data_IF_392818383988
#
_entry.id   IF_392818383988
#
_cell.length_a   1.000
_cell.length_b   1.000
_cell.length_c   1.000
_cell.angle_alpha   90.00
_cell.angle_beta   90.00
_cell.angle_gamma   90.00
#
_symmetry.space_group_name_H-M   'P 1'
#
loop_
_entity.id
_entity.type
_entity.pdbx_description
1 polymer ?
#
# COMPACT_ATOMS: atom_id res chain seq x y z
N UNK A 1 -3.17 -4.86 37.34
CA UNK A 1 -1.37 -4.70 36.52
C UNK A 1 -1.90 -4.20 35.58
N UNK A 2 -1.61 -2.81 35.34
CA UNK A 2 -1.70 -1.81 34.51
C UNK A 2 0.02 -2.02 33.51
N UNK A 3 -0.50 -2.16 32.78
CA UNK A 3 0.70 -2.21 31.46
C UNK A 3 2.01 -1.23 31.38
N UNK A 4 2.84 -1.03 31.87
CA UNK A 4 3.46 0.12 32.07
C UNK A 4 4.42 0.44 31.02
N UNK A 5 3.82 0.46 29.61
CA UNK A 5 5.01 0.65 28.30
C UNK A 5 3.77 1.53 27.27
N UNK A 6 2.83 2.12 27.70
CA UNK A 6 2.39 2.49 26.67
C UNK A 6 3.13 3.93 25.90
N UNK A 7 2.85 4.17 24.49
CA UNK A 7 3.55 5.02 24.24
C UNK A 7 3.19 6.58 24.27
N UNK A 8 4.09 7.47 24.50
CA UNK A 8 3.78 9.18 25.03
C UNK A 8 2.93 9.66 24.41
N UNK A 9 1.77 9.13 23.47
CA UNK A 9 0.71 9.33 22.68
C UNK A 9 -0.84 8.40 23.08
N UNK A 10 -0.22 7.64 23.62
CA UNK A 10 -1.69 6.55 24.12
C UNK A 10 -2.81 7.29 24.48
N UNK A 11 -3.86 6.61 24.45
CA UNK A 11 -5.06 7.22 25.37
C UNK A 11 -5.41 6.88 26.42
N UNK A 12 -4.80 7.64 27.06
CA UNK A 12 -5.26 7.12 28.76
C UNK A 12 -6.24 8.59 29.05
N UNK A 13 -6.41 8.14 30.38
CA UNK A 13 -7.50 8.67 30.71
C UNK A 13 -7.07 10.28 31.20
N UNK A 14 -5.54 10.53 31.09
CA UNK A 14 -4.73 12.24 31.20
C UNK A 14 -4.50 12.51 30.15
N UNK A 15 -5.00 11.63 28.88
CA UNK A 15 -4.45 11.99 27.45
C UNK A 15 -5.70 11.74 26.69
N UNK A 16 -6.72 12.29 27.12
CA UNK A 16 -7.77 12.23 26.18
C UNK A 16 -7.84 13.05 25.19
N UNK A 17 -8.75 13.49 24.28
CA UNK A 17 -9.31 15.03 22.78
C UNK A 17 -9.84 15.35 23.60
N UNK A 18 -9.63 16.93 24.03
CA UNK A 18 -10.22 17.68 25.20
C UNK A 18 -11.52 18.17 23.77
N UNK A 19 -12.41 18.78 24.37
CA UNK A 19 -13.54 19.22 23.76
C UNK A 19 -13.16 20.58 23.09
N UNK A 20 -12.80 20.62 21.57
CA UNK A 20 -11.80 22.04 21.31
C UNK A 20 -10.49 21.72 20.73
N UNK A 21 -10.16 21.11 21.07
CA UNK A 21 -8.69 20.34 20.80
C UNK A 21 -8.63 18.86 19.84
N UNK A 22 -9.69 19.26 18.80
CA UNK A 22 -9.96 17.78 17.78
C UNK A 22 -9.65 18.29 16.39
N UNK A 23 -9.61 17.43 15.98
CA UNK A 23 -9.26 17.76 14.33
C UNK A 23 -10.42 18.81 13.93
N UNK A 24 -10.18 19.67 13.59
CA UNK A 24 -11.43 20.46 12.93
C UNK A 24 -12.84 18.84 11.48
N UNK A 25 -13.52 19.79 11.76
CA UNK A 25 -14.81 18.82 11.30
C UNK A 25 -14.10 19.04 9.63
N UNK A 26 -14.20 17.75 9.03
CA UNK A 26 -14.02 17.42 7.45
C UNK A 26 -15.06 18.43 6.89
N UNK A 27 -14.50 19.03 5.56
CA UNK A 27 -15.05 19.48 4.57
C UNK A 27 -16.62 19.18 4.35
N UNK A 28 -16.80 17.68 3.99
CA UNK A 28 -18.12 17.08 4.07
C UNK A 28 -19.26 17.39 5.27
N UNK A 29 -18.56 17.55 6.12
CA UNK A 29 -19.46 17.55 7.84
C UNK A 29 -19.52 18.80 7.74
N UNK A 30 -18.84 19.87 7.49
CA UNK A 30 -18.87 21.51 7.25
C UNK A 30 -20.34 21.57 6.60
N UNK A 31 -19.89 21.25 5.29
CA UNK A 31 -21.05 21.19 4.42
C UNK A 31 -22.43 20.86 4.48
N UNK A 32 -22.55 19.59 5.27
CA UNK A 32 -23.74 18.98 5.67
C UNK A 32 -24.49 19.85 6.46
N UNK A 33 -23.28 20.43 7.54
CA UNK A 33 -24.32 21.29 8.62
C UNK A 33 -24.52 22.16 8.19
N UNK A 34 -24.10 23.14 7.04
CA UNK A 34 -24.62 23.80 6.86
C UNK A 34 -25.91 23.94 5.84
N UNK A 35 -25.74 22.95 5.25
CA UNK A 35 -26.89 22.39 4.69
C UNK A 35 -28.08 22.32 5.07
N UNK A 36 -28.19 21.78 6.61
CA UNK A 36 -28.69 21.45 7.55
C UNK A 36 -29.35 22.42 8.57
N UNK A 37 -28.31 23.72 8.60
CA UNK A 37 -28.62 24.58 9.15
C UNK A 37 -29.33 25.66 8.17
N UNK A 38 -29.38 25.69 7.13
CA UNK A 38 -29.89 26.53 6.04
C UNK A 38 -31.47 26.14 5.67
N UNK A 39 -31.42 24.71 4.78
CA UNK A 39 -32.32 24.44 4.49
C UNK A 39 -33.18 23.29 5.10
N UNK A 40 -33.11 23.34 6.46
CA UNK A 40 -33.97 22.09 7.62
C UNK A 40 -33.55 20.49 6.65
N UNK A 41 -33.13 20.24 5.58
CA UNK A 41 -32.91 18.95 4.80
C UNK A 41 -31.86 18.35 5.40
N UNK A 42 -32.28 16.65 5.36
CA UNK A 42 -30.90 15.86 5.41
C UNK A 42 -30.10 15.54 3.80
N UNK A 43 -29.09 15.08 4.21
CA UNK A 43 -28.13 14.21 3.42
C UNK A 43 -29.45 13.55 2.03
N UNK A 44 -30.17 12.56 2.49
CA UNK A 44 -31.11 11.84 1.84
C UNK A 44 -31.70 13.12 0.98
N UNK A 45 -32.44 13.85 1.54
CA UNK A 45 -33.37 14.96 1.03
C UNK A 45 -32.68 16.10 -0.12
N UNK A 46 -31.52 15.69 -0.04
CA UNK A 46 -30.12 16.24 -1.12
C UNK A 46 -30.34 15.59 -2.43
N UNK A 47 -29.94 14.27 -2.47
CA UNK A 47 -29.98 12.96 -3.48
C UNK A 47 -32.02 13.11 -4.16
N UNK A 48 -32.24 13.34 -3.15
CA UNK A 48 -33.90 13.21 -3.83
C UNK A 48 -34.09 14.69 -4.68
N UNK A 49 -33.82 15.74 -4.18
CA UNK A 49 -33.95 16.93 -4.27
C UNK A 49 -32.64 16.83 -6.64
N UNK A 50 -31.76 15.94 -6.36
CA UNK A 50 -30.66 16.41 -7.05
C UNK A 50 -31.31 15.29 -8.14
N UNK A 51 -31.92 14.31 -8.57
CA UNK A 51 -32.82 13.12 -8.94
C UNK A 51 -34.29 13.74 -9.35
N UNK A 52 -34.95 14.50 -8.75
CA UNK A 52 -35.82 15.37 -9.26
C UNK A 52 -35.48 16.71 -9.89
N UNK A 53 -34.74 16.92 -9.43
CA UNK A 53 -34.16 18.58 -10.80
C UNK A 53 -34.09 17.81 -11.79
N UNK A 54 -32.47 16.39 -11.91
CA UNK A 54 -32.44 15.89 -13.41
C UNK A 54 -33.52 15.44 -13.70
N UNK A 55 -34.22 14.52 -13.48
CA UNK A 55 -35.12 14.32 -14.34
C UNK A 55 -36.37 14.59 -14.65
N UNK A 56 -37.06 15.49 -13.49
CA UNK A 56 -38.34 16.22 -13.95
C UNK A 56 -38.40 17.90 -14.38
N UNK A 57 -37.00 18.42 -13.79
CA UNK A 57 -36.86 19.84 -14.10
C UNK A 57 -35.76 19.71 -15.77
N UNK A 58 -35.72 18.97 -15.56
CA UNK A 58 -34.35 18.44 -17.56
C UNK A 58 -32.91 19.65 -16.99
N UNK A 59 -33.21 19.49 -15.26
CA UNK A 59 -31.65 20.30 -15.27
C UNK A 59 -30.43 19.37 -15.78
N UNK A 60 -29.54 20.39 -17.11
CA UNK A 60 -28.42 19.58 -17.40
C UNK A 60 -27.25 19.31 -16.42
N UNK A 61 -27.05 20.61 -15.42
CA UNK A 61 -25.83 20.38 -14.53
C UNK A 61 -26.57 19.15 -13.16
N UNK A 62 -27.56 19.19 -13.05
CA UNK A 62 -28.02 17.85 -12.14
C UNK A 62 -27.91 16.65 -12.84
N UNK A 63 -27.92 16.47 -13.86
CA UNK A 63 -27.85 15.56 -14.46
C UNK A 63 -26.32 14.67 -14.49
N UNK A 64 -25.74 15.92 -15.18
CA UNK A 64 -24.18 15.67 -15.76
C UNK A 64 -23.68 15.21 -13.65
N UNK A 65 -24.14 16.11 -12.71
CA UNK A 65 -23.66 15.76 -11.01
C UNK A 65 -24.30 14.27 -10.94
N UNK A 66 -25.47 13.83 -11.31
CA UNK A 66 -26.28 12.39 -11.24
C UNK A 66 -25.07 11.51 -11.73
N UNK A 67 -24.98 12.21 -12.92
CA UNK A 67 -24.05 10.57 -13.78
C UNK A 67 -22.55 10.90 -13.14
N UNK A 68 -21.53 11.90 -13.01
CA UNK A 68 -20.55 11.20 -12.01
C UNK A 68 -20.61 11.06 -11.13
N UNK A 69 -21.33 10.97 -10.01
CA UNK A 69 -21.86 10.34 -8.67
C UNK A 69 -22.19 8.67 -9.10
N UNK A 70 -23.04 8.83 -10.03
CA UNK A 70 -23.96 6.83 -10.02
C UNK A 70 -22.60 6.18 -10.79
N UNK A 71 -22.35 7.06 -11.69
CA UNK A 71 -21.11 6.02 -13.45
C UNK A 71 -19.36 6.33 -12.31
N UNK A 72 -19.04 5.19 -11.97
CA UNK A 72 -17.58 5.22 -11.68
C UNK A 72 -16.90 5.53 -12.50
N UNK A 73 -16.06 6.56 -12.65
CA UNK A 73 -14.95 7.32 -13.48
C UNK A 73 -13.67 5.91 -13.89
N UNK A 74 -14.54 5.41 -15.01
CA UNK A 74 -13.10 4.93 -15.84
C UNK A 74 -12.03 5.32 -15.84
N UNK A 75 -11.01 5.26 -14.65
CA UNK A 75 -10.02 5.29 -14.59
C UNK A 75 -8.76 4.98 -16.04
N UNK A 76 -8.50 5.60 -16.31
CA UNK A 76 -7.71 4.85 -17.85
C UNK A 76 -6.55 3.83 -17.19
N UNK A 77 -6.38 2.70 -17.39
CA UNK A 77 -5.46 1.60 -16.96
C UNK A 77 -4.73 1.44 -18.24
N UNK A 78 -3.56 1.18 -17.86
CA UNK A 78 -2.41 0.80 -18.90
C UNK A 78 -2.80 -0.58 -19.30
N UNK A 79 -3.08 -1.21 -20.69
CA UNK A 79 -3.27 -2.60 -20.89
C UNK A 79 -2.45 -3.15 -20.23
N UNK A 80 -2.96 -4.39 -19.92
CA UNK A 80 -2.09 -5.38 -19.43
C UNK A 80 -1.26 -6.01 -20.37
N UNK A 81 0.50 -5.85 -19.96
CA UNK A 81 1.39 -6.83 -20.57
C UNK A 81 1.59 -8.31 -20.20
N UNK A 82 1.66 -8.76 -20.99
CA UNK A 82 1.94 -10.29 -20.89
C UNK A 82 3.03 -10.51 -21.56
N UNK A 83 4.25 -10.88 -20.71
CA UNK A 83 5.03 -11.75 -21.44
C UNK A 83 5.86 -13.02 -20.43
N UNK A 84 6.58 -13.49 -20.94
CA UNK A 84 6.37 -15.24 -20.86
C UNK A 84 8.06 -15.21 -19.52
N UNK A 85 7.97 -15.45 -18.47
CA UNK A 85 9.21 -15.33 -17.51
C UNK A 85 9.19 -16.69 -16.95
N UNK A 86 10.45 -17.29 -17.16
CA UNK A 86 10.54 -18.67 -16.57
C UNK A 86 11.54 -18.01 -14.91
N UNK A 87 10.82 -18.52 -13.78
CA UNK A 87 11.07 -18.60 -12.25
C UNK A 87 12.00 -19.24 -11.67
N UNK A 88 12.98 -20.36 -12.58
CA UNK A 88 13.21 -21.27 -12.58
C UNK A 88 14.95 -21.17 -12.63
N UNK A 89 15.02 -20.36 -13.67
CA UNK A 89 16.31 -19.56 -14.61
C UNK A 89 17.08 -18.86 -12.94
N UNK A 90 18.49 -18.43 -13.48
CA UNK A 90 19.51 -17.36 -12.42
C UNK A 90 18.95 -16.21 -12.79
N UNK A 91 19.19 -15.36 -11.56
CA UNK A 91 19.10 -14.00 -12.14
C UNK A 91 19.55 -13.41 -13.36
N UNK A 92 20.91 -13.97 -13.64
CA UNK A 92 21.31 -12.93 -14.74
C UNK A 92 20.80 -13.21 -16.19
N UNK A 93 20.22 -14.87 -16.12
CA UNK A 93 19.16 -15.12 -17.42
C UNK A 93 17.82 -14.60 -17.42
N UNK A 94 17.27 -13.83 -16.16
CA UNK A 94 16.35 -13.56 -15.56
C UNK A 94 16.45 -11.68 -16.66
N UNK A 95 17.38 -10.94 -16.54
CA UNK A 95 17.39 -10.11 -17.13
C UNK A 95 17.82 -10.07 -17.83
N UNK A 96 18.58 -10.60 -18.94
CA UNK A 96 18.33 -10.81 -20.10
C UNK A 96 17.07 -11.30 -21.03
N UNK A 97 16.29 -12.08 -20.39
CA UNK A 97 14.78 -12.57 -21.03
C UNK A 97 14.18 -11.15 -20.96
N UNK A 98 13.91 -10.37 -20.17
CA UNK A 98 13.37 -9.18 -19.85
C UNK A 98 13.97 -8.04 -20.82
N UNK A 99 15.23 -7.50 -21.20
CA UNK A 99 15.79 -7.18 -22.31
C UNK A 99 15.11 -7.44 -23.93
N UNK A 100 15.25 -8.63 -23.99
CA UNK A 100 14.97 -9.63 -25.08
C UNK A 100 13.40 -9.40 -25.21
N UNK A 101 12.40 -9.02 -24.39
CA UNK A 101 11.15 -8.90 -24.36
C UNK A 101 10.80 -7.62 -24.59
N UNK A 102 12.01 -6.50 -23.87
CA UNK A 102 11.43 -5.22 -24.61
C UNK A 102 12.01 -4.75 -25.83
N UNK A 103 13.08 -5.77 -26.41
CA UNK A 103 13.57 -5.90 -27.88
C UNK A 103 12.73 -6.15 -28.50
N UNK A 104 11.72 -7.21 -28.42
CA UNK A 104 10.48 -7.15 -29.13
C UNK A 104 9.55 -6.47 -29.43
N UNK A 105 9.36 -5.66 -28.21
CA UNK A 105 8.37 -4.93 -28.02
C UNK A 105 7.10 -5.01 -27.30
N UNK A 106 7.23 -6.39 -26.87
CA UNK A 106 6.35 -7.02 -25.45
C UNK A 106 6.07 -6.44 -24.65
N UNK A 107 7.47 -5.92 -24.22
CA UNK A 107 7.63 -5.08 -23.28
C UNK A 107 7.94 -3.52 -22.93
N UNK A 108 7.78 -2.14 -22.57
CA UNK A 108 8.20 -0.82 -22.75
C UNK A 108 9.33 -0.82 -22.18
N UNK A 109 10.05 0.28 -22.50
CA UNK A 109 11.24 0.27 -21.73
C UNK A 109 11.46 0.63 -19.89
N UNK A 110 10.49 1.34 -19.58
CA UNK A 110 10.04 2.01 -18.61
C UNK A 110 9.76 0.78 -17.70
N UNK A 111 8.87 -0.38 -18.03
CA UNK A 111 8.70 -1.29 -16.91
C UNK A 111 9.88 -2.73 -17.33
N UNK A 112 10.37 -2.72 -18.17
CA UNK A 112 11.47 -3.48 -18.44
C UNK A 112 12.62 -2.96 -17.22
N UNK A 113 12.82 -1.85 -17.19
CA UNK A 113 13.61 -1.64 -15.84
C UNK A 113 13.73 -1.28 -14.80
N UNK A 114 12.15 -1.08 -14.72
CA UNK A 114 11.31 -1.24 -13.14
C UNK A 114 11.26 -2.64 -12.46
N UNK A 115 11.47 -3.75 -13.46
CA UNK A 115 11.42 -4.80 -13.33
C UNK A 115 12.94 -5.83 -12.74
N UNK A 116 13.95 -5.32 -14.08
CA UNK A 116 15.40 -5.12 -13.91
C UNK A 116 15.74 -4.61 -11.98
N UNK A 117 15.53 -3.44 -11.28
CA UNK A 117 15.33 -3.24 -10.36
C UNK A 117 14.84 -4.39 -9.09
N UNK A 118 13.65 -4.60 -9.55
CA UNK A 118 12.77 -5.74 -8.71
C UNK A 118 13.95 -6.54 -8.52
N UNK A 119 14.18 -7.44 -9.82
CA UNK A 119 15.15 -8.69 -9.71
C UNK A 119 16.60 -8.23 -8.93
N UNK A 120 16.78 -7.18 -9.09
CA UNK A 120 18.53 -6.81 -8.23
C UNK A 120 18.02 -6.84 -6.59
N UNK A 121 16.97 -5.98 -6.07
CA UNK A 121 16.52 -5.64 -5.38
C UNK A 121 16.32 -7.51 -4.57
N UNK A 122 16.10 -8.35 -5.18
CA UNK A 122 15.53 -9.79 -4.54
C UNK A 122 16.78 -11.03 -4.83
N UNK A 123 17.90 -10.59 -5.59
CA UNK A 123 19.05 -11.37 -5.48
C UNK A 123 19.84 -10.42 -4.35
N UNK A 124 19.90 -9.49 -3.79
CA UNK A 124 20.23 -8.71 -2.76
C UNK A 124 20.08 -9.45 -1.33
N UNK A 125 18.85 -9.35 -1.73
CA UNK A 125 18.20 -10.26 -0.31
C UNK A 125 17.85 -11.79 -0.11
N UNK A 126 17.97 -12.12 -1.50
CA UNK A 126 18.87 -13.80 -1.04
C UNK A 126 20.56 -13.69 -0.96
N UNK A 127 21.27 -13.27 -1.24
CA UNK A 127 22.52 -13.02 -0.88
C UNK A 127 22.51 -12.45 0.41
N UNK A 128 21.97 -11.71 1.63
CA UNK A 128 21.66 -11.32 2.34
C UNK A 128 21.73 -12.30 3.62
N UNK A 129 20.41 -13.45 2.88
CA UNK A 129 20.30 -14.32 3.30
C UNK A 129 21.32 -15.80 3.63
N UNK A 130 21.55 -15.67 2.83
CA UNK A 130 22.72 -16.59 2.30
C UNK A 130 23.76 -16.14 3.28
N UNK A 131 24.46 -15.27 3.35
CA UNK A 131 25.33 -15.05 4.43
C UNK A 131 24.91 -15.00 6.16
N UNK A 132 24.05 -14.67 6.32
CA UNK A 132 22.95 -14.85 7.89
C UNK A 132 23.50 -16.73 7.74
N UNK A 133 22.72 -17.14 7.26
CA UNK A 133 23.00 -18.61 7.38
C UNK A 133 24.74 -19.31 7.59
N UNK A 134 25.49 -18.76 6.76
CA UNK A 134 26.74 -18.93 6.74
C UNK A 134 27.23 -18.56 8.30
N UNK A 135 26.85 -17.32 8.44
CA UNK A 135 27.92 -17.07 9.69
C UNK A 135 27.02 -17.59 10.85
N UNK A 136 25.23 -18.12 11.34
CA UNK A 136 25.13 -18.83 12.28
C UNK A 136 25.85 -20.54 12.00
N UNK A 137 26.08 -20.79 10.82
CA UNK A 137 26.89 -22.19 11.08
C UNK A 137 28.25 -21.66 11.40
N UNK A 138 28.67 -21.00 11.33
CA UNK A 138 30.22 -20.76 11.50
C UNK A 138 30.67 -20.31 13.36
N UNK A 139 29.48 -19.60 13.52
CA UNK A 139 29.31 -19.61 14.99
C UNK A 139 28.83 -20.53 15.92
N UNK A 140 27.80 -21.22 15.61
CA UNK A 140 27.88 -22.72 16.30
C UNK A 140 28.99 -23.83 15.87
N UNK A 141 29.65 -23.71 15.02
CA UNK A 141 30.89 -24.45 15.07
C UNK A 141 32.37 -23.81 15.59
N UNK A 142 32.10 -22.82 15.95
CA UNK A 142 32.71 -21.74 17.04
C UNK A 142 32.21 -22.18 18.52
N UNK A 143 31.10 -22.40 18.71
CA UNK A 143 30.86 -22.44 20.04
C UNK A 143 31.25 -24.11 20.73
N UNK A 144 30.93 -24.39 19.51
CA UNK A 144 30.78 -26.21 19.59
C UNK A 144 32.47 -26.47 20.06
N UNK A 145 33.34 -25.39 19.52
CA UNK A 145 34.81 -25.65 19.76
C UNK A 145 35.32 -25.40 21.16
N UNK A 146 34.52 -24.60 21.85
CA UNK A 146 34.93 -23.57 23.02
C UNK A 146 34.10 -24.65 24.66
N UNK A 147 33.15 -25.49 23.84
CA UNK A 147 32.60 -26.69 24.51
C UNK A 147 33.06 -28.25 24.73
N UNK A 148 34.41 -28.27 23.93
CA UNK A 148 34.92 -29.30 23.92
C UNK A 148 36.54 -29.65 25.32
N UNK A 149 36.19 -30.07 26.70
CA UNK A 149 36.84 -29.83 27.83
C UNK A 149 37.95 -30.30 27.21
N UNK A 150 39.13 -30.07 27.69
CA UNK A 150 40.65 -29.96 28.24
C UNK A 150 40.77 -31.86 27.97
N UNK A 151 41.12 -32.22 27.66
CA UNK A 151 41.05 -33.76 27.69
C UNK A 151 42.03 -34.21 28.84
N UNK A 152 41.89 -34.57 29.91
CA UNK A 152 42.51 -35.49 30.66
C UNK A 152 43.58 -35.92 30.39
N UNK A 153 45.25 -35.12 30.76
CA UNK A 153 46.34 -35.55 30.54
C UNK A 153 46.57 -36.78 31.94
N UNK A 154 46.46 -38.22 30.96
CA UNK A 154 47.25 -39.20 31.65
C UNK A 154 48.23 -39.56 31.81
#
# INVERSE_FOLDING_TARGET
>A
MSNTKAPTNAFTPQNQPTPGNTRGKSAKTRSLAALKAVTGKSEDDLYEYIVDQAFHNSDKDMMELFLKTAVPTTRSKLPNTTFQYDRSLPYHEKCELIIEAVSKGELSPDEGSEIINQIKSTAAVYEQSELVARIEQLEAYALARQTKPAGDNE
#
